data_IF_452616585155
#
_entry.id   IF_452616585155
#
_cell.length_a   1.000
_cell.length_b   1.000
_cell.length_c   1.000
_cell.angle_alpha   90.00
_cell.angle_beta   90.00
_cell.angle_gamma   90.00
#
_symmetry.space_group_name_H-M   'P 1'
#
loop_
_entity.id
_entity.type
_entity.pdbx_description
1 polymer ?
#
# COMPACT_ATOMS: atom_id res chain seq x y z
N UNK A 1 4.84 17.24 -7.56
CA UNK A 1 3.94 16.13 -7.19
C UNK A 1 4.70 15.32 -6.14
N UNK A 2 3.80 15.65 -4.81
CA UNK A 2 4.07 15.34 -3.76
C UNK A 2 4.67 13.59 -3.49
N UNK A 3 6.02 13.07 -3.53
CA UNK A 3 6.11 11.57 -3.55
C UNK A 3 5.70 11.22 -2.38
N UNK A 4 4.76 10.42 -2.19
CA UNK A 4 3.39 9.62 -1.68
C UNK A 4 4.81 8.90 -0.36
N UNK A 5 5.05 9.79 0.50
CA UNK A 5 5.78 9.25 1.85
C UNK A 5 4.81 7.91 1.89
N UNK A 6 5.77 6.67 2.31
CA UNK A 6 5.50 5.21 2.89
C UNK A 6 5.26 5.78 4.35
N UNK A 7 4.23 4.53 4.70
CA UNK A 7 4.17 4.97 6.36
C UNK A 7 4.30 3.12 6.86
N UNK A 8 4.27 2.87 8.02
CA UNK A 8 4.60 1.59 8.53
C UNK A 8 3.34 0.33 7.73
N UNK A 9 2.34 1.06 7.57
CA UNK A 9 1.29 0.55 7.12
C UNK A 9 1.39 -0.20 6.15
N UNK A 10 2.17 0.33 5.52
CA UNK A 10 3.04 -0.12 3.97
C UNK A 10 3.68 -1.49 4.08
N UNK A 11 4.18 -1.01 5.11
CA UNK A 11 5.22 -2.39 5.53
C UNK A 11 4.62 -4.08 5.42
N UNK A 12 5.23 -4.77 4.74
CA UNK A 12 4.66 -6.67 4.92
C UNK A 12 4.46 -6.86 6.30
N UNK A 13 5.46 -6.05 7.16
CA UNK A 13 5.52 -6.69 8.12
C UNK A 13 4.43 -6.17 9.40
N UNK A 14 3.72 -5.50 8.77
CA UNK A 14 2.39 -4.78 9.45
C UNK A 14 0.96 -5.94 9.48
N UNK A 15 0.60 -5.81 10.02
CA UNK A 15 -0.79 -7.21 10.45
C UNK A 15 -1.81 -5.84 10.62
N UNK A 16 -2.54 -4.96 10.18
CA UNK A 16 -4.28 -4.33 10.58
C UNK A 16 -4.77 -4.92 11.43
N UNK A 17 -5.66 -4.62 12.53
CA UNK A 17 -6.28 -5.14 13.48
C UNK A 17 -7.49 -3.81 12.96
N UNK A 18 -7.02 -2.68 13.06
CA UNK A 18 -8.58 -2.48 12.81
C UNK A 18 -7.91 -0.76 11.88
N UNK A 19 -8.82 0.36 11.72
CA UNK A 19 -8.61 1.21 10.90
C UNK A 19 -7.69 2.28 11.14
N UNK A 20 -7.12 2.51 12.46
CA UNK A 20 -6.45 3.07 13.56
C UNK A 20 -5.19 2.25 13.35
N UNK A 21 -5.14 1.32 13.75
CA UNK A 21 -3.96 0.64 14.62
C UNK A 21 -3.74 -0.84 14.05
N UNK A 22 -2.44 -1.72 14.01
CA UNK A 22 -1.84 -2.92 14.14
C UNK A 22 -1.01 -3.34 14.47
N UNK A 23 -0.12 -4.38 14.22
CA UNK A 23 1.09 -5.09 14.81
C UNK A 23 2.06 -4.87 13.66
N UNK A 24 3.14 -4.79 14.59
CA UNK A 24 4.92 -4.65 13.71
C UNK A 24 4.85 -6.18 14.22
N UNK A 25 4.63 -7.35 13.34
CA UNK A 25 5.21 -8.97 13.83
C UNK A 25 6.72 -8.44 13.73
N UNK A 26 7.72 -7.53 13.70
CA UNK A 26 8.95 -7.66 13.47
C UNK A 26 9.49 -7.24 15.38
N UNK A 27 8.33 -6.79 16.22
CA UNK A 27 8.46 -6.03 17.43
C UNK A 27 7.78 -6.36 18.30
N UNK A 28 6.70 -7.04 18.13
CA UNK A 28 5.44 -7.13 18.56
C UNK A 28 4.19 -6.63 19.17
N UNK A 29 4.57 -5.05 18.75
CA UNK A 29 3.97 -3.79 18.95
C UNK A 29 2.96 -3.61 18.61
N UNK A 30 2.05 -3.04 19.58
CA UNK A 30 0.61 -2.25 18.86
C UNK A 30 1.25 -0.89 18.47
N UNK A 31 0.76 -0.71 16.88
CA UNK A 31 1.31 0.77 16.30
C UNK A 31 0.55 1.06 15.25
N UNK A 32 0.43 2.98 15.48
CA UNK A 32 -0.36 3.11 14.74
C UNK A 32 -0.51 3.15 13.14
N UNK A 33 -1.56 3.10 12.12
CA UNK A 33 -1.43 2.93 10.82
C UNK A 33 -0.84 4.13 10.08
N UNK A 34 -0.64 5.27 10.73
CA UNK A 34 0.27 6.19 9.78
C UNK A 34 1.57 6.26 11.13
N UNK A 35 2.22 5.75 11.46
CA UNK A 35 3.43 5.79 11.97
C UNK A 35 4.53 5.84 11.06
N UNK A 36 5.89 6.23 11.23
CA UNK A 36 6.99 6.24 10.26
C UNK A 36 7.72 5.16 9.97
N UNK A 37 8.41 4.60 8.62
CA UNK A 37 8.84 3.63 8.61
C UNK A 37 9.78 3.67 9.20
N UNK A 38 10.39 1.98 9.90
CA UNK A 38 11.82 1.60 10.35
C UNK A 38 12.62 1.06 9.46
N UNK A 39 14.05 1.35 10.08
CA UNK A 39 14.92 0.37 9.32
C UNK A 39 14.53 -1.11 9.09
N UNK A 40 13.77 -1.80 9.61
CA UNK A 40 12.94 -3.17 9.05
C UNK A 40 12.43 -2.86 8.19
N UNK A 41 11.79 -1.97 7.25
CA UNK A 41 10.71 -1.72 6.62
C UNK A 41 11.43 -2.66 5.06
N UNK A 42 10.05 -3.33 4.97
CA UNK A 42 9.59 -4.01 3.73
C UNK A 42 8.60 -3.74 3.06
N UNK A 43 8.33 -3.70 1.63
CA UNK A 43 7.53 -2.47 1.24
C UNK A 43 6.18 -3.85 0.23
N UNK A 44 5.17 -3.60 1.35
CA UNK A 44 4.36 -4.11 0.61
C UNK A 44 3.71 -3.88 -0.61
N UNK A 45 3.24 -5.06 -1.58
CA UNK A 45 2.02 -5.01 -2.56
C UNK A 45 1.17 -4.16 -2.52
N UNK A 46 1.24 -2.82 -3.01
CA UNK A 46 -0.57 -1.82 -3.00
C UNK A 46 -0.64 -1.33 -4.69
N UNK A 47 -1.72 -0.90 -5.08
CA UNK A 47 -2.25 -0.24 -6.23
C UNK A 47 -1.14 0.71 -6.45
N UNK A 48 -0.47 1.71 -5.35
CA UNK A 48 0.47 2.86 -5.41
C UNK A 48 1.39 2.46 -5.60
N UNK A 49 2.26 1.78 -5.80
CA UNK A 49 3.65 0.67 -5.92
C UNK A 49 3.25 -0.28 -7.37
N UNK A 50 2.33 0.06 -7.99
CA UNK A 50 1.86 -0.91 -8.92
C UNK A 50 2.12 -0.02 -10.39
N UNK A 51 2.93 -0.94 -11.47
CA UNK A 51 3.61 -0.13 -12.56
C UNK A 51 2.12 -0.01 -12.90
N UNK A 52 1.14 -0.49 -12.95
CA UNK A 52 -0.68 -0.21 -14.04
C UNK A 52 -1.31 0.65 -13.09
N UNK A 53 -0.85 1.15 -11.64
CA UNK A 53 -1.60 2.12 -11.43
C UNK A 53 -1.37 3.95 -12.15
N UNK A 54 -2.53 4.51 -12.35
CA UNK A 54 -2.52 5.65 -13.26
C UNK A 54 -3.09 6.41 -12.86
N UNK A 55 -2.81 8.14 -13.15
CA UNK A 55 -3.99 9.22 -13.06
C UNK A 55 -4.47 8.94 -11.75
N UNK A 56 -4.09 9.22 -10.44
CA UNK A 56 -4.53 8.94 -8.79
C UNK A 56 -4.94 10.87 -9.09
N UNK A 57 -6.41 10.36 -8.54
CA UNK A 57 -6.67 12.37 -8.21
C UNK A 57 -6.27 12.22 -6.73
N UNK A 58 -6.86 13.37 -5.95
CA UNK A 58 -6.76 13.86 -4.57
C UNK A 58 -7.03 13.50 -3.54
N UNK A 59 -7.82 12.06 -3.86
CA UNK A 59 -8.46 10.97 -2.50
C UNK A 59 -7.56 9.91 -3.20
N UNK A 60 -6.81 9.76 -3.70
CA UNK A 60 -6.26 8.35 -4.32
C UNK A 60 -6.60 7.43 -4.81
N UNK A 61 -7.88 8.16 -5.82
CA UNK A 61 -8.21 7.12 -6.63
C UNK A 61 -7.87 7.20 -8.35
N UNK A 62 -7.78 6.16 -8.61
CA UNK A 62 -6.68 6.00 -10.55
C UNK A 62 -7.22 5.49 -10.94
N UNK A 63 -6.40 4.88 -11.82
CA UNK A 63 -7.02 3.72 -12.83
C UNK A 63 -6.09 1.98 -12.94
N UNK A 64 -6.60 1.43 -12.96
CA UNK A 64 -5.76 -0.07 -13.38
C UNK A 64 -5.62 -0.08 -14.79
N UNK A 65 -4.79 -0.59 -15.59
CA UNK A 65 -4.62 -1.32 -16.33
C UNK A 65 -3.80 -2.46 -16.64
N UNK A 66 -3.38 -3.28 -15.10
CA UNK A 66 -3.19 -4.49 -14.92
C UNK A 66 -3.68 -5.63 -15.58
N UNK A 67 -5.10 -5.51 -15.80
CA UNK A 67 -6.11 -6.66 -15.57
C UNK A 67 -6.74 -6.83 -17.07
N UNK A 68 -7.60 -7.59 -17.62
CA UNK A 68 -8.31 -7.76 -19.11
C UNK A 68 -9.02 -6.57 -18.93
N UNK A 69 -9.79 -6.34 -17.93
CA UNK A 69 -10.84 -4.93 -18.22
C UNK A 69 -10.07 -3.57 -17.18
N UNK A 70 -9.82 -2.39 -17.75
CA UNK A 70 -9.73 -1.24 -17.21
C UNK A 70 -10.40 -1.00 -16.56
N UNK A 71 -10.08 -0.55 -15.04
CA UNK A 71 -11.01 -0.16 -13.80
C UNK A 71 -10.54 0.88 -13.10
N UNK A 72 -10.99 1.65 -12.11
CA UNK A 72 -10.64 2.23 -11.25
C UNK A 72 -10.42 1.32 -9.98
N UNK A 73 -9.69 2.44 -9.63
CA UNK A 73 -9.33 1.31 -8.17
C UNK A 73 -8.35 2.16 -7.43
N UNK A 74 -8.23 2.12 -5.96
CA UNK A 74 -7.43 3.28 -4.93
C UNK A 74 -6.33 2.64 -4.35
N UNK A 75 -5.37 3.95 -4.44
CA UNK A 75 -3.80 3.34 -4.48
C UNK A 75 -3.02 2.87 -3.39
N UNK A 76 -3.79 2.48 -1.83
CA UNK A 76 -3.66 2.23 -0.85
C UNK A 76 -4.58 0.70 -1.15
N UNK A 77 -5.27 0.34 -1.91
CA UNK A 77 -5.76 -1.30 -1.96
C UNK A 77 -4.23 -2.03 -1.69
N UNK A 78 -4.40 -3.06 -0.89
CA UNK A 78 -3.61 -4.15 -0.58
C UNK A 78 -3.66 -5.16 -2.09
N UNK A 79 -2.46 -5.23 -2.62
CA UNK A 79 -2.33 -6.15 -4.03
C UNK A 79 -1.46 -7.48 -4.21
N UNK A 80 -1.18 -7.79 -2.58
CA UNK A 80 -0.43 -8.99 -2.41
C UNK A 80 -0.80 -10.42 -3.06
N UNK A 81 -2.46 -10.23 -3.28
CA UNK A 81 -3.21 -11.34 -4.36
C UNK A 81 -3.60 -11.22 -5.44
N UNK A 82 -3.25 -10.41 -5.84
CA UNK A 82 -3.31 -9.31 -7.23
C UNK A 82 -2.77 -10.24 -8.16
N UNK A 83 -3.19 -10.46 -9.55
CA UNK A 83 -2.20 -11.13 -10.41
C UNK A 83 -1.57 -10.28 -11.41
N UNK A 84 -2.25 -9.04 -11.63
CA UNK A 84 -1.87 -8.23 -12.74
C UNK A 84 -0.61 -7.33 -11.57
N UNK A 85 -0.03 -7.45 -10.51
CA UNK A 85 0.65 -6.19 -9.58
C UNK A 85 1.73 -6.49 -10.32
N UNK A 86 2.72 -5.49 -10.79
CA UNK A 86 3.90 -5.61 -11.49
C UNK A 86 4.88 -4.20 -10.40
N UNK A 87 5.68 -4.62 -9.95
CA UNK A 87 6.37 -3.59 -8.59
C UNK A 87 7.22 -2.16 -9.93
N UNK A 88 6.99 -1.15 -8.96
CA UNK A 88 7.98 0.15 -9.93
C UNK A 88 8.99 -0.04 -9.13
#
# INVERSE_FOLDING_TARGET
METKKFNHSDCLNFATIDVAKGFCRVTNEVILTDTDICPKFSQSSKCKNCAHFSNPNEDNIGTCSGLEDRSWTYGDLNAITCNGYEKI
#
